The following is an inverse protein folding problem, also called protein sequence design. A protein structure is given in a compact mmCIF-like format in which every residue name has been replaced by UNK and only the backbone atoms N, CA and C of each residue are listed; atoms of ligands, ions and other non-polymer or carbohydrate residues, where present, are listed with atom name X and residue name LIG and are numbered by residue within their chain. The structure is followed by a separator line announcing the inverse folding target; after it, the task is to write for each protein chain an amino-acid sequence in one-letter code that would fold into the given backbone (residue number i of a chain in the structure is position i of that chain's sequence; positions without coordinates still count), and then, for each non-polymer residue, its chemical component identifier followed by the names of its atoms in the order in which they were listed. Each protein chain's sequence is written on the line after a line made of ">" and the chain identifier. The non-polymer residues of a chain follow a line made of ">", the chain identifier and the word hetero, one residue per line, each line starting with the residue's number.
data_IF_183621912135
#
_entry.id   IF_183621912135
#
_cell.length_a   1.000
_cell.length_b   1.000
_cell.length_c   1.000
_cell.angle_alpha   90.00
_cell.angle_beta   90.00
_cell.angle_gamma   90.00
#
_symmetry.space_group_name_H-M   'P 1'
#
loop_
_entity.id
_entity.type
_entity.pdbx_description
1 polymer ?
#
# COMPACT_ATOMS: atom_id res chain seq x y z
N UNK A 1 -14.00 31.86 -32.31
CA UNK A 1 -14.10 31.05 -32.18
C UNK A 1 -14.10 30.59 -30.77
N UNK A 2 -15.93 29.96 -31.05
CA UNK A 2 -16.40 29.83 -29.21
C UNK A 2 -16.92 28.75 -29.65
N UNK A 3 -15.68 27.99 -28.89
CA UNK A 3 -16.36 26.27 -28.45
C UNK A 3 -17.69 25.86 -27.30
N UNK A 4 -18.49 25.54 -28.31
CA UNK A 4 -20.13 25.41 -27.09
C UNK A 4 -19.96 24.47 -25.70
N UNK A 5 -20.33 24.78 -25.26
CA UNK A 5 -19.80 24.26 -23.80
C UNK A 5 -21.03 22.76 -23.59
N UNK A 6 -21.97 22.92 -24.77
CA UNK A 6 -23.12 21.65 -24.63
C UNK A 6 -23.01 20.10 -25.46
N UNK A 7 -21.91 19.83 -26.44
CA UNK A 7 -21.00 19.25 -26.96
C UNK A 7 -20.25 18.52 -25.73
N UNK A 8 -19.87 18.98 -24.89
CA UNK A 8 -18.75 18.45 -24.42
C UNK A 8 -19.19 17.79 -23.11
N UNK A 9 -20.52 18.57 -22.49
CA UNK A 9 -21.15 17.65 -21.17
C UNK A 9 -21.75 16.46 -21.83
N UNK A 10 -22.28 16.22 -22.91
CA UNK A 10 -23.03 15.15 -23.51
C UNK A 10 -21.82 13.57 -24.01
N UNK A 11 -21.17 14.45 -24.37
CA UNK A 11 -20.07 13.03 -24.67
C UNK A 11 -19.28 12.21 -23.10
N UNK A 12 -19.36 13.99 -22.12
CA UNK A 12 -19.15 12.87 -20.55
C UNK A 12 -20.28 12.46 -20.02
N UNK A 13 -21.62 12.57 -20.34
CA UNK A 13 -22.23 11.34 -19.55
C UNK A 13 -22.81 10.32 -20.37
N UNK A 14 -22.02 10.29 -21.73
CA UNK A 14 -22.38 8.83 -22.31
C UNK A 14 -21.44 8.06 -22.32
N UNK A 15 -20.29 8.76 -21.76
CA UNK A 15 -19.03 7.56 -21.47
C UNK A 15 -19.06 7.37 -19.79
N UNK A 16 -19.62 8.34 -19.26
CA UNK A 16 -20.06 7.71 -17.36
C UNK A 16 -20.58 6.23 -17.53
N UNK A 17 -22.11 6.42 -18.30
CA UNK A 17 -22.88 5.51 -18.44
C UNK A 17 -21.73 4.13 -19.03
N UNK A 18 -20.81 4.10 -19.95
CA UNK A 18 -20.08 3.49 -20.88
C UNK A 18 -19.65 2.82 -19.50
N UNK A 19 -18.65 3.51 -17.94
CA UNK A 19 -17.79 3.23 -17.32
C UNK A 19 -18.23 2.16 -16.15
N UNK A 20 -19.57 2.72 -15.99
CA UNK A 20 -20.74 2.09 -14.99
C UNK A 20 -20.97 0.81 -15.80
N UNK A 21 -22.01 0.31 -16.82
CA UNK A 21 -21.99 -0.50 -17.70
C UNK A 21 -20.86 -1.44 -17.33
N UNK A 22 -19.61 -1.05 -18.09
CA UNK A 22 -17.96 -1.67 -18.25
C UNK A 22 -17.84 -2.27 -16.43
N UNK A 23 -18.15 -1.46 -15.69
CA UNK A 23 -17.97 -1.72 -13.97
C UNK A 23 -18.54 -3.06 -13.50
N UNK A 24 -19.74 -2.80 -13.70
CA UNK A 24 -20.76 -3.84 -13.54
C UNK A 24 -20.55 -5.24 -14.44
N UNK A 25 -20.39 -4.95 -15.12
CA UNK A 25 -19.90 -6.67 -16.51
C UNK A 25 -18.88 -7.33 -15.40
N UNK A 26 -17.73 -6.11 -15.11
CA UNK A 26 -16.85 -6.90 -14.72
C UNK A 26 -17.00 -7.37 -13.24
N UNK A 27 -17.40 -7.01 -12.13
CA UNK A 27 -17.87 -6.87 -10.57
C UNK A 27 -19.05 -8.65 -11.30
N UNK A 28 -19.95 -8.45 -12.11
CA UNK A 28 -20.78 -9.81 -12.34
C UNK A 28 -19.75 -10.96 -12.61
N UNK A 29 -18.86 -11.09 -13.25
CA UNK A 29 -18.01 -12.07 -13.91
C UNK A 29 -16.54 -11.53 -13.95
N UNK A 30 -16.18 -11.43 -13.08
CA UNK A 30 -14.67 -11.01 -13.31
C UNK A 30 -13.41 -11.94 -13.98
N UNK A 31 -13.79 -12.69 -13.71
CA UNK A 31 -13.10 -13.91 -15.22
C UNK A 31 -12.94 -13.78 -16.17
N UNK A 32 -14.32 -13.19 -17.64
CA UNK A 32 -14.88 -12.87 -18.08
C UNK A 32 -14.32 -11.43 -18.21
N UNK A 33 -14.32 -10.69 -17.32
CA UNK A 33 -13.81 -9.25 -17.54
C UNK A 33 -12.08 -8.76 -17.87
N UNK A 34 -11.59 -9.56 -17.28
CA UNK A 34 -10.11 -9.71 -17.09
C UNK A 34 -9.56 -10.72 -18.93
N UNK A 35 -10.42 -11.31 -19.36
CA UNK A 35 -10.35 -12.57 -20.50
C UNK A 35 -10.31 -11.44 -21.92
N UNK A 36 -9.66 -11.26 -22.79
CA UNK A 36 -9.37 -10.98 -23.90
C UNK A 36 -10.57 -10.64 -25.00
N UNK A 37 -11.60 -10.16 -25.37
CA UNK A 37 -12.84 -10.05 -26.42
C UNK A 37 -12.27 -10.86 -27.37
N UNK A 38 -12.52 -11.58 -28.44
CA UNK A 38 -13.03 -12.05 -29.90
C UNK A 38 -12.65 -10.89 -30.25
N UNK A 39 -12.92 -9.68 -30.53
CA UNK A 39 -12.90 -8.58 -31.07
C UNK A 39 -12.03 -7.45 -30.48
N UNK A 40 -11.30 -7.32 -29.54
CA UNK A 40 -10.35 -6.47 -29.15
C UNK A 40 -9.78 -7.11 -27.67
N UNK A 41 -9.44 -5.43 -26.92
CA UNK A 41 -8.92 -6.02 -25.55
C UNK A 41 -10.33 -5.99 -24.70
N UNK A 42 -9.56 -6.46 -23.19
CA UNK A 42 -10.60 -7.22 -22.31
C UNK A 42 -11.76 -6.15 -21.76
N UNK A 43 -12.73 -6.28 -20.89
CA UNK A 43 -13.17 -4.81 -20.59
C UNK A 43 -12.60 -4.65 -19.72
N UNK A 44 -11.98 -4.86 -18.79
CA UNK A 44 -10.91 -4.03 -18.14
C UNK A 44 -9.99 -3.31 -18.99
N UNK A 45 -9.12 -3.86 -19.87
CA UNK A 45 -8.52 -3.04 -21.02
C UNK A 45 -9.41 -1.61 -21.36
N UNK A 46 -10.22 -2.20 -22.19
CA UNK A 46 -11.13 -1.18 -22.56
C UNK A 46 -11.38 0.25 -21.33
N UNK A 47 -12.19 0.29 -19.67
CA UNK A 47 -11.60 1.05 -19.35
C UNK A 47 -10.16 1.60 -18.57
N UNK A 48 -9.00 0.90 -18.79
CA UNK A 48 -7.78 1.33 -18.53
C UNK A 48 -7.24 2.04 -19.55
N UNK A 49 -7.81 1.76 -21.01
CA UNK A 49 -7.30 2.77 -22.11
C UNK A 49 -8.05 4.17 -21.98
N UNK A 50 -9.57 4.22 -21.09
CA UNK A 50 -10.26 5.46 -20.85
C UNK A 50 -9.23 6.76 -19.23
N UNK A 51 -8.71 5.99 -19.26
CA UNK A 51 -7.72 6.40 -18.08
C UNK A 51 -6.24 7.63 -18.90
N UNK A 52 -6.17 7.46 -20.38
CA UNK A 52 -5.76 8.17 -20.90
C UNK A 52 -6.23 9.72 -21.81
N UNK A 53 -7.03 9.36 -21.67
CA UNK A 53 -8.79 10.45 -21.87
C UNK A 53 -8.26 12.00 -20.42
N UNK A 54 -8.24 13.04 -21.39
CA UNK A 54 -8.04 14.13 -19.98
C UNK A 54 -9.01 14.34 -18.78
N UNK A 55 -10.44 14.65 -19.53
CA UNK A 55 -11.49 14.34 -18.66
C UNK A 55 -12.01 13.52 -17.88
N UNK A 56 -11.70 12.13 -18.28
CA UNK A 56 -12.57 10.96 -17.74
C UNK A 56 -11.27 10.28 -17.01
N UNK A 57 -9.62 10.98 -16.81
CA UNK A 57 -8.77 10.00 -16.41
C UNK A 57 -9.29 9.68 -14.93
N UNK A 58 -9.48 10.90 -13.80
CA UNK A 58 -9.98 11.27 -12.73
C UNK A 58 -11.23 10.00 -12.21
N UNK A 59 -11.99 10.13 -13.15
CA UNK A 59 -12.71 8.74 -12.98
C UNK A 59 -12.51 7.67 -13.26
N UNK A 60 -12.06 7.13 -14.43
CA UNK A 60 -11.94 6.04 -14.49
C UNK A 60 -10.71 5.68 -13.68
N UNK A 61 -9.79 6.62 -13.03
CA UNK A 61 -8.96 6.43 -12.12
C UNK A 61 -9.62 5.27 -10.70
N UNK A 62 -10.80 6.57 -10.22
CA UNK A 62 -11.33 5.86 -9.03
C UNK A 62 -12.36 4.49 -9.42
N UNK A 63 -12.85 4.16 -10.46
CA UNK A 63 -13.91 3.29 -10.56
C UNK A 63 -13.00 1.93 -10.80
N UNK A 64 -11.89 2.18 -11.65
CA UNK A 64 -10.72 1.41 -11.36
C UNK A 64 -10.16 0.72 -10.19
N UNK A 65 -9.69 1.66 -8.98
CA UNK A 65 -9.45 1.67 -7.92
C UNK A 65 -10.84 1.06 -7.04
N UNK A 66 -11.45 0.86 -7.62
CA UNK A 66 -12.70 0.89 -6.43
C UNK A 66 -12.72 -1.16 -6.96
N UNK A 67 -13.13 -0.97 -8.29
CA UNK A 67 -12.96 -2.48 -9.03
C UNK A 67 -12.08 -3.87 -8.32
N UNK A 68 -10.64 -2.81 -8.68
CA UNK A 68 -9.49 -3.75 -7.97
C UNK A 68 -9.76 -4.02 -6.20
N UNK A 69 -10.36 -3.53 -5.48
CA UNK A 69 -10.39 -3.29 -4.07
C UNK A 69 -11.35 -4.47 -4.14
N UNK A 70 -12.07 -4.41 -5.35
CA UNK A 70 -13.80 -5.83 -4.84
C UNK A 70 -13.01 -7.07 -5.30
N UNK A 71 -12.26 -7.16 -6.19
CA UNK A 71 -11.69 -8.51 -6.81
C UNK A 71 -10.35 -8.63 -6.36
N UNK A 72 -9.60 -8.13 -6.27
CA UNK A 72 -8.38 -8.64 -5.56
C UNK A 72 -8.48 -9.67 -4.52
N UNK A 73 -8.02 -10.47 -3.96
CA UNK A 73 -8.16 -11.36 -2.90
C UNK A 73 -7.43 -10.75 -1.57
N UNK A 74 -7.94 -11.39 -0.25
CA UNK A 74 -7.16 -10.98 0.50
C UNK A 74 -5.29 -11.33 1.31
N UNK A 75 -5.20 -12.47 -0.30
CA UNK A 75 -3.88 -12.96 0.38
C UNK A 75 -3.43 -12.32 -0.78
N UNK A 76 -1.90 -12.49 -0.52
CA UNK A 76 -0.80 -12.53 -1.55
C UNK A 76 -0.61 -13.55 -2.75
N UNK A 77 -0.97 -12.41 -3.99
CA UNK A 77 -1.05 -12.83 -5.39
C UNK A 77 0.46 -13.75 -5.63
N UNK A 78 0.99 -15.25 -5.98
CA UNK A 78 2.05 -15.65 -6.49
C UNK A 78 1.54 -15.51 -8.05
N UNK A 79 3.22 -15.41 -8.57
CA UNK A 79 3.10 -15.07 -10.05
C UNK A 79 3.75 -16.93 -9.69
N UNK A 80 3.01 -17.65 -11.35
CA UNK A 80 2.95 -19.08 -11.30
C UNK A 80 3.68 -19.03 -12.76
N UNK A 81 4.36 -20.13 -12.50
CA UNK A 81 5.52 -20.16 -14.43
C UNK A 81 4.22 -21.02 -15.04
N UNK A 82 4.45 -21.18 -16.37
CA UNK A 82 3.72 -21.84 -17.26
C UNK A 82 3.66 -23.52 -17.30
N UNK A 83 4.97 -24.13 -16.77
CA UNK A 83 5.61 -25.18 -17.09
C UNK A 83 5.02 -26.48 -15.79
N UNK A 84 4.15 -26.11 -14.83
CA UNK A 84 3.78 -26.89 -14.04
C UNK A 84 2.39 -27.42 -14.49
N UNK A 85 2.27 -28.92 -14.69
CA UNK A 85 1.36 -29.79 -14.47
C UNK A 85 0.33 -29.56 -13.64
N UNK A 86 -1.06 -28.96 -14.02
CA UNK A 86 -1.95 -28.70 -12.89
C UNK A 86 -3.27 -28.93 -13.21
N UNK A 87 -3.88 -29.69 -12.77
CA UNK A 87 -5.47 -29.83 -12.63
C UNK A 87 -6.35 -28.45 -13.32
N UNK A 88 -7.19 -29.21 -14.57
CA UNK A 88 -8.25 -28.06 -15.52
C UNK A 88 -8.74 -26.57 -14.60
N UNK A 89 -8.72 -26.82 -13.06
CA UNK A 89 -9.71 -26.19 -12.44
C UNK A 89 -8.89 -25.09 -11.53
N UNK A 90 -7.39 -25.98 -11.28
CA UNK A 90 -6.30 -25.08 -10.30
C UNK A 90 -5.77 -23.96 -11.63
N UNK A 91 -5.50 -24.78 -13.35
CA UNK A 91 -4.83 -23.79 -14.30
C UNK A 91 -6.15 -22.41 -14.52
N UNK A 92 -7.17 -22.93 -14.82
CA UNK A 92 -8.14 -21.76 -14.82
C UNK A 92 -7.88 -20.49 -13.60
N UNK A 93 -7.58 -21.10 -12.49
CA UNK A 93 -7.14 -19.90 -11.38
C UNK A 93 -6.14 -19.44 -11.34
N UNK A 94 -5.42 -19.81 -11.80
CA UNK A 94 -3.67 -19.27 -12.68
C UNK A 94 -3.75 -18.49 -13.29
N UNK A 95 -4.68 -18.55 -14.41
CA UNK A 95 -4.51 -17.93 -15.17
C UNK A 95 -5.52 -16.52 -14.95
N UNK A 96 -6.43 -16.74 -14.61
CA UNK A 96 -6.95 -15.55 -13.37
C UNK A 96 -6.30 -14.62 -12.87
N UNK A 97 -5.26 -15.37 -12.08
CA UNK A 97 -4.57 -14.46 -11.12
C UNK A 97 -2.98 -13.95 -11.72
N UNK A 98 -2.85 -14.76 -12.51
CA UNK A 98 -1.93 -13.95 -13.62
C UNK A 98 -2.12 -12.86 -14.46
N UNK A 99 -3.63 -13.23 -14.74
CA UNK A 99 -4.32 -11.65 -15.76
C UNK A 99 -4.03 -10.56 -14.55
N UNK A 100 -4.78 -10.64 -13.52
CA UNK A 100 -5.25 -10.34 -12.70
C UNK A 100 -4.29 -9.70 -12.10
N UNK A 101 -2.83 -10.10 -11.98
CA UNK A 101 -1.81 -9.54 -10.85
C UNK A 101 -1.21 -8.62 -12.28
N UNK A 102 -1.30 -8.88 -13.69
CA UNK A 102 -0.17 -8.33 -14.76
C UNK A 102 -0.71 -6.81 -14.67
N UNK A 103 -2.57 -6.91 -14.99
CA UNK A 103 -3.18 -5.78 -15.17
C UNK A 103 -3.12 -4.72 -14.05
N UNK A 104 -3.29 -5.16 -12.93
CA UNK A 104 -3.49 -4.57 -11.70
C UNK A 104 -2.01 -3.89 -11.50
N UNK A 105 -0.68 -4.64 -11.90
CA UNK A 105 0.83 -4.27 -11.88
C UNK A 105 0.86 -3.14 -12.67
N UNK A 106 0.47 -2.91 -14.28
CA UNK A 106 -0.02 -1.98 -14.93
C UNK A 106 -0.30 -1.01 -14.56
N UNK A 107 -1.60 -1.14 -13.84
CA UNK A 107 -2.37 -0.02 -13.43
C UNK A 107 -1.77 0.79 -12.08
N UNK A 108 -1.27 0.24 -11.12
CA UNK A 108 0.00 0.80 -10.16
C UNK A 108 0.72 1.39 -10.49
N UNK A 109 1.52 1.35 -11.52
CA UNK A 109 2.54 1.79 -12.18
C UNK A 109 2.19 2.56 -12.89
N UNK A 110 0.27 3.18 -13.78
CA UNK A 110 -0.20 4.20 -13.86
C UNK A 110 -0.13 5.08 -12.97
N UNK A 111 -1.05 4.71 -12.17
CA UNK A 111 -0.97 5.49 -10.70
C UNK A 111 -0.06 6.64 -10.02
N UNK A 112 1.42 5.18 -9.52
CA UNK A 112 2.57 5.68 -9.70
C UNK A 112 3.18 7.01 -10.14
N UNK A 113 3.12 7.05 -11.73
CA UNK A 113 3.43 8.16 -12.48
C UNK A 113 2.67 9.27 -12.71
N UNK A 114 1.58 8.97 -12.14
CA UNK A 114 0.51 10.37 -11.83
C UNK A 114 0.57 10.81 -11.02
N UNK A 115 0.69 12.43 -10.67
CA UNK A 115 1.32 13.06 -9.24
C UNK A 115 0.06 13.53 -9.30
N UNK A 116 -1.23 13.78 -9.80
CA UNK A 116 -2.17 14.07 -9.55
C UNK A 116 -3.03 14.03 -7.85
N UNK A 117 -3.71 14.29 -7.67
CA UNK A 117 -4.20 14.77 -5.83
C UNK A 117 -5.06 13.08 -6.38
N UNK A 118 -5.88 12.87 -7.16
CA UNK A 118 -6.82 11.80 -7.50
C UNK A 118 -5.87 10.97 -7.59
N UNK A 119 -4.69 10.52 -8.28
CA UNK A 119 -3.75 9.32 -8.05
C UNK A 119 -3.52 8.91 -6.66
N UNK A 120 -3.26 10.17 -6.00
CA UNK A 120 -2.40 9.80 -4.32
C UNK A 120 -3.81 9.50 -3.62
N UNK A 121 -4.83 10.18 -3.52
CA UNK A 121 -6.35 9.27 -3.27
C UNK A 121 -6.47 7.53 -3.74
N UNK A 122 -6.42 7.56 -4.99
CA UNK A 122 -7.07 5.88 -5.44
C UNK A 122 -5.55 5.15 -4.42
N UNK A 123 -4.39 5.40 -4.52
CA UNK A 123 -3.38 4.63 -4.06
C UNK A 123 -3.60 4.38 -2.39
N UNK A 124 -4.10 5.82 -1.76
CA UNK A 124 -4.63 5.35 -0.40
C UNK A 124 -5.79 4.06 0.14
N UNK A 125 -6.48 4.62 -0.95
CA UNK A 125 -7.76 3.47 -0.74
C UNK A 125 -7.82 2.05 -1.00
N UNK A 126 -6.29 1.59 -2.51
CA UNK A 126 -5.92 0.57 -2.44
C UNK A 126 -4.98 -0.25 -0.73
N UNK A 127 -4.68 0.88 -0.45
CA UNK A 127 -3.19 0.38 0.78
C UNK A 127 -4.67 0.33 1.78
N UNK A 128 -5.74 1.12 1.81
CA UNK A 128 -6.84 1.24 3.27
C UNK A 128 -7.75 -0.44 2.86
N UNK A 129 -7.73 -0.40 1.71
CA UNK A 129 -8.83 -1.57 1.24
C UNK A 129 -8.30 -3.08 1.31
N UNK A 130 -6.74 -3.10 0.95
CA UNK A 130 -5.64 -4.40 0.47
C UNK A 130 -4.28 -4.20 1.53
N UNK A 131 -4.27 -4.47 2.81
CA UNK A 131 -3.00 -4.44 3.67
C UNK A 131 -1.84 -5.48 2.98
N UNK A 132 -2.05 -6.63 2.62
CA UNK A 132 -1.28 -7.97 1.94
C UNK A 132 -1.44 -7.31 0.66
N UNK A 133 -1.99 -6.79 0.10
CA UNK A 133 -1.39 -6.68 -1.60
C UNK A 133 0.27 -6.95 -1.78
N UNK A 134 0.61 -7.50 -2.97
CA UNK A 134 1.89 -7.87 -3.33
C UNK A 134 2.86 -6.38 -3.46
N UNK A 135 1.99 -5.11 -3.81
CA UNK A 135 2.45 -3.51 -4.01
C UNK A 135 2.51 -2.58 -3.14
N UNK A 136 2.05 -3.47 -1.68
CA UNK A 136 2.18 -2.62 -0.94
C UNK A 136 3.35 -1.60 0.06
N UNK A 137 4.86 -2.54 -0.31
CA UNK A 137 5.54 -1.59 -0.05
C UNK A 137 6.41 -0.46 -1.23
N UNK A 138 6.04 -0.77 -2.18
CA UNK A 138 6.11 0.67 -3.69
C UNK A 138 4.87 1.19 -3.66
N UNK A 139 3.92 1.12 -2.95
CA UNK A 139 2.61 1.95 -2.77
C UNK A 139 2.90 2.94 -2.00
N UNK A 140 3.09 2.66 -0.81
CA UNK A 140 3.51 3.29 0.62
C UNK A 140 5.14 4.31 -0.06
N UNK A 141 5.79 3.30 -0.59
CA UNK A 141 7.25 4.72 -0.61
C UNK A 141 6.76 5.41 -1.85
N UNK A 142 5.71 5.25 -2.28
CA UNK A 142 5.32 6.58 -3.54
C UNK A 142 4.88 7.53 -2.92
N UNK A 143 3.63 7.13 -1.73
CA UNK A 143 3.03 8.14 -1.27
C UNK A 143 3.68 9.09 -0.43
N UNK A 144 5.07 8.51 0.50
CA UNK A 144 5.70 8.83 0.95
C UNK A 144 6.51 9.93 0.55
N UNK A 145 7.21 10.19 -0.68
CA UNK A 145 7.87 10.78 -1.59
C UNK A 145 6.70 11.68 -2.30
N UNK A 146 5.23 11.66 -2.05
CA UNK A 146 4.29 12.52 -2.54
C UNK A 146 3.80 13.78 -0.82
N UNK A 147 4.26 12.70 -0.23
CA UNK A 147 3.74 13.87 0.96
C UNK A 147 4.49 15.25 0.64
N UNK A 148 5.78 15.50 -0.14
CA UNK A 148 6.44 16.98 0.03
C UNK A 148 5.36 18.20 -0.45
N UNK A 149 4.47 17.29 -1.60
CA UNK A 149 3.54 17.51 -2.61
C UNK A 149 2.18 18.00 -2.13
N UNK A 150 1.07 16.91 -1.51
CA UNK A 150 0.09 16.52 -1.14
C UNK A 150 0.37 16.23 0.45
N UNK A 151 0.81 16.96 1.22
CA UNK A 151 0.88 16.90 2.63
C UNK A 151 -0.44 16.36 3.51
N UNK A 152 -1.48 16.98 3.27
CA UNK A 152 -2.70 17.29 4.25
C UNK A 152 -3.39 15.59 3.64
N UNK A 153 -2.78 15.41 1.98
CA UNK A 153 -4.18 14.28 1.76
C UNK A 153 -3.33 13.09 1.94
N UNK A 154 -1.83 12.73 2.28
CA UNK A 154 -0.73 11.83 2.46
C UNK A 154 -1.24 11.80 4.06
N UNK A 155 -0.95 12.58 4.83
CA UNK A 155 -0.76 12.44 6.51
C UNK A 155 -2.24 12.04 6.93
N UNK A 156 -2.95 12.70 6.65
CA UNK A 156 -4.28 12.54 7.07
C UNK A 156 -5.06 10.84 6.53
N UNK A 157 -4.17 10.37 5.75
CA UNK A 157 -4.47 8.95 4.82
C UNK A 157 -3.60 7.90 5.40
N UNK A 158 -2.29 7.98 6.06
CA UNK A 158 -1.00 7.14 5.92
C UNK A 158 -1.80 7.14 8.02
N UNK A 159 -1.82 8.57 8.49
CA UNK A 159 -2.09 8.48 9.95
C UNK A 159 -3.26 7.48 10.18
N UNK A 160 -4.36 7.70 9.48
CA UNK A 160 -5.94 7.25 9.98
C UNK A 160 -5.58 5.71 9.40
N UNK A 161 -4.62 4.81 8.15
CA UNK A 161 -4.39 3.92 8.46
C UNK A 161 -3.27 3.52 9.41
N UNK A 162 -2.29 3.71 9.75
CA UNK A 162 -1.64 3.40 11.32
C UNK A 162 -2.07 3.78 12.59
N UNK A 163 -3.58 4.63 12.91
CA UNK A 163 -4.72 4.64 13.94
C UNK A 163 -5.37 3.31 14.02
N UNK A 164 -5.71 2.48 12.65
CA UNK A 164 -6.29 1.45 12.93
C UNK A 164 -6.07 -0.26 13.02
N UNK A 165 -5.02 -0.18 12.16
CA UNK A 165 -4.06 -1.33 12.48
C UNK A 165 -3.84 -1.52 13.64
N UNK A 166 -4.28 -2.41 13.77
CA UNK A 166 -4.06 -3.34 15.19
C UNK A 166 -3.19 -4.35 15.13
N UNK A 167 -2.67 -4.97 13.86
CA UNK A 167 -1.88 -6.18 13.85
C UNK A 167 -0.28 -5.19 13.43
N UNK A 168 -0.03 -3.80 13.34
CA UNK A 168 1.06 -3.34 13.15
C UNK A 168 1.71 -3.61 12.07
N UNK A 169 0.92 -4.68 11.57
CA UNK A 169 2.03 -4.85 9.67
C UNK A 169 2.11 -3.56 8.89
N UNK A 170 0.60 -3.08 8.70
CA UNK A 170 0.70 -1.91 7.65
C UNK A 170 1.64 -0.96 8.83
N UNK A 171 1.45 -0.62 9.89
CA UNK A 171 2.46 0.36 10.58
C UNK A 171 3.82 0.48 10.46
N UNK A 172 3.76 -0.66 10.48
CA UNK A 172 5.59 -1.20 10.79
C UNK A 172 6.51 -0.72 9.35
N UNK A 173 5.52 -1.37 8.27
CA UNK A 173 5.84 -0.72 6.71
C UNK A 173 5.64 0.47 6.68
N UNK A 174 5.06 1.82 7.01
CA UNK A 174 4.62 2.69 6.46
C UNK A 174 5.84 3.56 7.23
N UNK A 175 5.59 3.42 8.79
CA UNK A 175 7.04 3.87 9.81
C UNK A 175 8.12 3.88 9.10
N UNK A 176 8.78 2.57 8.60
CA UNK A 176 9.47 2.15 7.88
C UNK A 176 10.59 2.79 6.99
N UNK A 177 9.27 3.08 5.96
CA UNK A 177 9.38 3.81 4.60
C UNK A 177 9.58 5.20 4.97
N UNK A 178 8.93 5.90 5.71
CA UNK A 178 8.96 6.81 6.19
C UNK A 178 10.13 7.27 6.73
N UNK A 179 11.07 5.80 7.80
CA UNK A 179 12.64 6.58 8.47
C UNK A 179 13.19 6.47 7.30
N UNK A 180 13.65 5.30 6.25
CA UNK A 180 13.98 5.28 5.20
C UNK A 180 14.41 6.51 4.50
N UNK A 181 13.18 6.98 4.46
CA UNK A 181 13.08 8.63 3.20
C UNK A 181 13.88 9.53 4.36
N UNK A 182 13.29 9.56 5.78
CA UNK A 182 14.40 10.68 6.29
C UNK A 182 15.68 10.58 6.35
N UNK A 183 16.13 9.57 6.67
CA UNK A 183 17.75 8.65 6.65
C UNK A 183 18.42 9.08 5.19
N UNK A 184 17.71 8.62 3.72
CA UNK A 184 18.33 8.70 2.72
C UNK A 184 18.76 9.94 2.06
N UNK A 185 17.92 10.90 2.63
CA UNK A 185 18.24 12.46 2.66
C UNK A 185 19.56 13.08 3.36
N UNK A 186 19.89 12.33 4.09
CA UNK A 186 21.09 12.60 4.92
C UNK A 186 22.54 11.72 4.88
N UNK A 187 22.32 10.60 4.29
CA UNK A 187 23.67 10.10 3.44
C UNK A 187 23.97 10.73 2.78
N UNK A 188 23.39 11.75 1.84
CA UNK A 188 23.94 12.27 0.69
C UNK A 188 24.50 13.63 1.06
N UNK A 189 24.11 14.41 1.92
CA UNK A 189 24.99 15.81 2.18
C UNK A 189 24.56 16.87 1.73
N UNK A 190 22.65 16.23 1.06
CA UNK A 190 21.49 17.19 0.51
C UNK A 190 21.24 18.05 1.39
N UNK A 191 21.60 19.46 1.38
CA UNK A 191 20.18 20.96 2.57
C UNK A 191 19.02 20.06 2.15
N UNK A 192 18.46 19.46 2.96
CA UNK A 192 16.85 19.35 2.25
C UNK A 192 16.21 20.70 2.31
N UNK A 193 15.28 20.50 1.12
CA UNK A 193 14.52 21.61 1.38
C UNK A 193 13.59 21.61 2.29
N UNK A 194 13.10 22.90 3.32
CA UNK A 194 12.21 22.80 4.48
C UNK A 194 10.78 22.51 4.38
N UNK A 195 10.39 22.47 3.29
CA UNK A 195 9.03 21.63 3.11
C UNK A 195 9.03 20.34 2.94
N UNK A 196 9.80 19.63 2.99
CA UNK A 196 10.10 17.91 3.07
C UNK A 196 10.32 17.69 4.20
N UNK A 197 11.22 18.65 5.11
CA UNK A 197 11.75 18.23 6.32
C UNK A 197 9.77 18.39 7.42
N UNK A 198 9.22 19.73 6.95
CA UNK A 198 7.84 19.81 7.57
C UNK A 198 6.73 18.98 7.19
N UNK A 199 6.72 17.96 5.90
CA UNK A 199 5.87 17.43 5.75
C UNK A 199 6.18 15.86 6.74
N UNK A 200 7.29 15.57 6.54
CA UNK A 200 7.84 14.32 7.21
C UNK A 200 7.93 14.48 9.20
N UNK A 201 8.21 15.67 9.13
CA UNK A 201 7.97 16.52 10.91
C UNK A 201 6.46 15.82 11.06
N UNK A 202 5.34 16.19 10.33
CA UNK A 202 4.00 16.31 10.59
C UNK A 202 3.66 14.36 10.27
N UNK A 203 3.94 14.05 9.70
CA UNK A 203 3.55 12.51 9.07
C UNK A 203 4.40 11.68 10.57
N UNK A 204 5.51 12.11 11.60
CA UNK A 204 5.91 11.53 12.46
C UNK A 204 5.51 11.76 13.53
N UNK A 205 4.67 12.87 13.77
CA UNK A 205 3.77 13.52 15.04
C UNK A 205 2.21 12.81 15.07
N UNK A 206 2.04 12.62 13.69
CA UNK A 206 1.25 11.82 13.81
C UNK A 206 1.25 10.48 13.92
N UNK A 207 2.41 10.02 13.74
CA UNK A 207 2.63 8.51 13.77
C UNK A 207 3.00 8.02 15.40
N UNK A 208 3.39 9.16 16.10
CA UNK A 208 3.89 9.34 17.78
C UNK A 208 2.36 9.34 18.31
N UNK A 209 1.66 9.41 18.43
CA UNK A 209 0.37 9.49 18.53
C UNK A 209 -0.48 7.78 18.48
N UNK A 210 0.23 7.14 18.09
CA UNK A 210 -0.73 5.74 18.20
C UNK A 210 -0.02 5.01 19.60
N UNK A 211 -1.11 4.77 20.19
CA UNK A 211 -0.88 3.56 21.44
C UNK A 211 -0.17 2.75 21.19
N UNK A 212 1.28 2.56 21.46
CA UNK A 212 2.08 1.38 21.79
C UNK A 212 1.42 0.29 22.89
N UNK A 213 1.56 -0.49 22.69
CA UNK A 213 0.71 -1.66 23.62
C UNK A 213 1.49 -3.18 24.58
N UNK A 214 3.14 -2.64 23.96
CA UNK A 214 4.39 -3.60 24.29
C UNK A 214 5.45 -2.39 25.02
N UNK A 215 5.96 -3.46 26.06
CA UNK A 215 6.94 -2.73 26.85
C UNK A 215 8.07 -2.92 26.27
N UNK A 216 9.09 -2.10 26.49
CA UNK A 216 10.74 -2.49 26.23
C UNK A 216 10.94 -3.89 26.53
N UNK A 217 10.50 -4.30 27.83
CA UNK A 217 11.20 -5.47 28.00
C UNK A 217 10.59 -7.26 27.47
N UNK A 218 8.97 -6.69 27.24
CA UNK A 218 8.37 -7.62 26.23
C UNK A 218 9.07 -7.60 24.79
N UNK A 219 9.59 -6.61 24.12
CA UNK A 219 9.93 -6.67 22.62
C UNK A 219 11.67 -7.49 22.97
N UNK A 220 12.48 -7.22 23.99
CA UNK A 220 13.88 -7.45 24.37
C UNK A 220 13.54 -9.27 24.47
N UNK A 221 12.66 -9.54 25.54
CA UNK A 221 12.26 -11.05 25.56
C UNK A 221 11.94 -11.05 23.92
N UNK A 222 11.00 -11.24 23.53
CA UNK A 222 10.89 -11.59 22.38
C UNK A 222 12.04 -11.89 21.09
N UNK A 223 13.15 -11.13 20.69
CA UNK A 223 14.26 -10.93 20.44
C UNK A 223 14.61 -12.12 21.16
N UNK A 224 14.74 -12.40 22.21
CA UNK A 224 15.86 -13.45 22.99
C UNK A 224 14.88 -14.66 22.02
N UNK A 225 13.37 -14.81 22.20
CA UNK A 225 12.62 -16.26 22.20
C UNK A 225 13.09 -16.50 20.36
N UNK A 226 12.87 -15.62 19.63
CA UNK A 226 12.56 -15.67 18.17
C UNK A 226 14.31 -16.30 17.58
N UNK A 227 15.28 -15.63 18.73
CA UNK A 227 16.40 -16.51 18.40
C UNK A 227 16.96 -17.80 18.83
N UNK A 228 15.61 -18.06 19.80
CA UNK A 228 15.76 -19.63 20.76
C UNK A 228 15.26 -20.34 19.36
N UNK A 229 14.01 -20.02 19.03
CA UNK A 229 13.33 -20.91 18.04
C UNK A 229 13.65 -20.90 16.89
N UNK A 230 14.60 -20.34 15.94
CA UNK A 230 15.31 -20.54 15.13
C UNK A 230 16.02 -22.27 15.36
N UNK A 231 15.87 -23.15 15.87
CA UNK A 231 16.66 -24.23 16.12
C UNK A 231 15.99 -25.28 16.60
N UNK A 232 14.96 -25.22 16.37
CA UNK A 232 13.48 -26.56 16.53
C UNK A 232 12.77 -26.42 15.40
N UNK A 233 13.10 -27.66 15.01
CA UNK A 233 12.20 -28.38 13.88
C UNK A 233 11.84 -29.93 13.60
N UNK A 234 10.52 -30.30 13.39
CA UNK A 234 9.93 -31.60 13.02
C UNK A 234 9.76 -32.11 14.65
N UNK A 235 8.98 -32.59 14.72
CA UNK A 235 7.40 -33.32 13.81
C UNK A 235 6.23 -33.63 14.15
N UNK A 236 5.41 -33.79 12.61
CA UNK A 236 3.95 -34.28 12.54
C UNK A 236 3.99 -35.87 13.25
N UNK A 237 2.30 -36.12 13.25
CA UNK A 237 0.62 -35.59 13.31
C UNK A 237 -0.05 -36.18 13.51
N UNK A 238 -1.09 -35.54 14.43
CA UNK A 238 -2.52 -36.50 13.80
C UNK A 238 -3.42 -35.45 14.70
N UNK A 239 -4.58 -35.02 14.32
CA UNK A 239 -5.57 -34.97 12.86
C UNK A 239 -6.67 -33.92 13.26
N UNK A 240 -6.80 -32.66 11.93
CA UNK A 240 -7.54 -31.83 12.01
C UNK A 240 -8.41 -30.89 13.19
N UNK A 241 -8.76 -31.32 14.31
CA UNK A 241 -9.33 -30.63 15.39
C UNK A 241 -8.11 -30.33 16.36
N UNK A 242 -7.24 -30.85 16.76
CA UNK A 242 -6.03 -30.63 17.64
C UNK A 242 -5.00 -29.67 16.71
N UNK A 243 -4.91 -29.78 15.17
CA UNK A 243 -4.43 -29.23 14.47
C UNK A 243 -5.42 -27.57 14.04
N UNK A 244 -6.38 -27.59 14.17
CA UNK A 244 -6.92 -26.36 13.95
C UNK A 244 -7.17 -25.51 15.22
N UNK A 245 -7.09 -26.21 16.47
CA UNK A 245 -6.88 -25.30 17.72
C UNK A 245 -5.27 -25.06 18.10
N UNK A 246 -4.19 -25.99 17.34
CA UNK A 246 -2.72 -25.51 17.51
C UNK A 246 -2.76 -24.81 16.28
N UNK A 247 -3.21 -24.96 15.25
CA UNK A 247 -3.13 -23.43 14.41
C UNK A 247 -4.14 -22.50 14.91
N UNK A 248 -4.99 -22.46 15.45
CA UNK A 248 -5.37 -21.30 16.61
C UNK A 248 -4.65 -20.57 17.65
N UNK A 249 -4.00 -21.65 18.28
CA UNK A 249 -2.76 -20.96 19.35
C UNK A 249 -1.30 -20.73 19.21
N UNK A 250 -1.00 -21.54 17.59
CA UNK A 250 0.11 -21.40 16.93
C UNK A 250 -0.12 -19.73 15.83
N UNK A 251 -1.26 -19.68 15.51
CA UNK A 251 -1.46 -18.21 14.77
C UNK A 251 -1.71 -16.91 15.67
N UNK A 252 -2.25 -17.23 17.48
CA UNK A 252 -2.13 -16.43 17.63
C UNK A 252 -1.21 -16.15 19.01
N UNK A 253 -0.35 -17.24 18.37
CA UNK A 253 1.44 -17.16 19.55
C UNK A 253 2.06 -16.30 18.40
N UNK A 254 1.81 -16.81 17.27
CA UNK A 254 2.71 -15.81 15.79
C UNK A 254 2.31 -14.56 15.75
N UNK A 255 0.77 -14.45 15.84
CA UNK A 255 0.34 -13.34 16.21
C UNK A 255 1.17 -11.99 17.10
N UNK A 256 1.03 -12.65 18.00
CA UNK A 256 1.89 -11.57 19.73
C UNK A 256 3.17 -11.32 19.18
N UNK A 257 3.64 -12.66 19.08
CA UNK A 257 5.15 -12.48 18.55
C UNK A 257 5.12 -11.43 17.56
N UNK A 258 5.00 -11.61 16.49
CA UNK A 258 4.97 -10.51 15.65
C UNK A 258 4.33 -9.15 15.72
N UNK A 259 3.25 -8.94 16.73
CA UNK A 259 2.71 -7.35 16.83
C UNK A 259 4.16 -7.30 17.96
N UNK A 260 4.38 -7.84 19.20
CA UNK A 260 5.47 -7.73 19.84
C UNK A 260 6.83 -6.96 18.79
N UNK A 261 7.24 -7.71 17.72
CA UNK A 261 8.37 -7.63 16.68
C UNK A 261 8.28 -5.99 16.12
N UNK A 262 6.68 -6.30 15.61
CA UNK A 262 6.59 -5.28 14.53
C UNK A 262 6.77 -3.70 15.30
N UNK A 263 6.05 -3.34 16.68
CA UNK A 263 6.06 -2.65 17.84
C UNK A 263 7.66 -2.39 17.87
N UNK A 264 8.13 -2.78 18.67
CA UNK A 264 9.94 -2.90 18.19
C UNK A 264 10.53 -2.04 16.92
N UNK A 265 10.04 -3.04 15.86
CA UNK A 265 10.51 -1.66 14.65
C UNK A 265 10.05 -0.74 14.38
N UNK A 266 9.00 -0.58 14.78
CA UNK A 266 8.15 0.50 14.16
C UNK A 266 8.72 1.36 15.56
N UNK A 267 9.16 1.00 16.93
CA UNK A 267 9.59 2.24 17.82
C UNK A 267 11.50 2.64 17.24
N UNK A 268 11.72 1.94 17.31
CA UNK A 268 13.25 1.69 16.50
C UNK A 268 13.42 2.59 15.86
N UNK A 269 12.60 2.51 14.20
CA UNK A 269 12.28 3.38 13.61
C UNK A 269 11.77 5.02 13.64
N UNK A 270 10.88 4.95 14.55
CA UNK A 270 10.40 6.27 15.09
C UNK A 270 11.26 7.64 16.21
N UNK A 271 11.98 6.47 16.68
CA UNK A 271 13.26 7.17 17.55
C UNK A 271 14.50 7.46 17.05
N UNK A 272 14.44 6.74 16.20
CA UNK A 272 15.68 7.12 15.53
C UNK A 272 14.99 8.54 14.25
N UNK A 273 14.29 8.52 13.28
CA UNK A 273 13.62 9.43 13.30
C UNK A 273 13.67 10.73 14.08
N UNK A 274 13.12 10.97 15.06
CA UNK A 274 12.93 12.07 16.14
C UNK A 274 14.18 12.54 16.86
N UNK A 275 15.09 11.91 16.90
CA UNK A 275 16.55 12.09 17.52
C UNK A 275 17.41 12.38 16.29
N UNK A 276 17.07 11.98 15.02
CA UNK A 276 17.51 12.94 13.96
C UNK A 276 16.95 14.06 13.38
N UNK A 277 15.59 14.46 13.68
CA UNK A 277 14.80 15.46 13.44
C UNK A 277 15.10 16.59 14.49
N UNK A 278 15.49 16.33 15.63
CA UNK A 278 15.88 17.26 16.77
C UNK A 278 17.53 17.76 16.54
N UNK A 279 18.48 16.49 16.19
CA UNK A 279 19.33 17.56 15.41
C UNK A 279 19.83 18.53 14.59
N UNK A 280 18.83 17.80 13.79
CA UNK A 280 19.02 19.25 12.84
C UNK A 280 18.33 20.65 13.38
N UNK A 281 17.40 20.55 14.49
CA UNK A 281 16.91 21.57 14.88
C UNK A 281 18.14 22.47 15.82
N UNK A 282 18.85 21.71 16.04
CA UNK A 282 20.35 22.04 17.29
C UNK A 282 21.10 23.33 15.91
N UNK A 283 21.51 22.29 14.78
CA UNK A 283 22.16 22.80 13.61
C UNK A 283 21.79 24.32 12.84
N UNK A 284 20.03 24.37 12.47
CA UNK A 284 20.19 25.65 12.25
C UNK A 284 19.63 26.52 13.24
N UNK A 285 19.71 26.12 14.72
CA UNK A 285 19.90 27.18 15.38
C UNK A 285 21.02 27.99 15.82
N UNK A 286 22.03 27.23 15.70
CA UNK A 286 23.73 27.55 15.74
C UNK A 286 23.94 28.56 14.55
N UNK A 287 23.73 28.29 13.00
CA UNK A 287 24.40 29.06 12.20
C UNK A 287 22.98 30.55 12.20
N UNK A 288 21.94 30.88 12.79
CA UNK A 288 21.26 32.12 13.00
C UNK A 288 22.04 32.76 13.77
N UNK A 289 22.63 31.77 15.48
CA UNK A 289 23.49 32.27 16.49
C UNK A 289 24.91 32.78 15.41
N UNK A 290 25.21 32.74 14.75
CA UNK A 290 27.00 33.14 13.24
C UNK A 290 26.26 33.86 12.78
N UNK A 291 25.02 34.59 12.30
CA UNK A 291 24.30 35.83 11.25
C UNK A 291 24.19 36.95 11.82
N UNK A 292 24.72 37.27 13.17
CA UNK A 292 24.50 38.52 13.57
C UNK A 292 25.72 39.28 13.71
#
# INVERSE_FOLDING_TARGET
>A
MSQNPKAASLTSAATKTTIATLSNEILTNPASGLAPTESGPSKLGQLTALLDHPLLSSLSMKSLTLLYCDILPSYRLRQHSSNEKVKKEEHKTRVFENRLLTAFTAFVGKLRRDDSKCSTRCLLEVVKSKEGCNFYPQIIQTLVRRSVKHSDIVCKGLGGIVERDRRWQASSVIIGEVAKHCNRGWKDGVKRNSKTDESVRRLVKDMTRVNLRVTKEEVEAAKVLSRANKKKGKKMSEVRKEVEEEMMEGDAMESKSNIIRWQGETLDSLVRCYLQGMRVGVEENDEELVGV
#
